data_IF_160232843650
#
_entry.id   IF_160232843650
#
_cell.length_a   1.000
_cell.length_b   1.000
_cell.length_c   1.000
_cell.angle_alpha   90.00
_cell.angle_beta   90.00
_cell.angle_gamma   90.00
#
_symmetry.space_group_name_H-M   'P 1'
#
loop_
_entity.id
_entity.type
_entity.pdbx_description
1 polymer ?
#
# COMPACT_ATOMS: atom_id res chain seq x y z
N UNK A 1 7.15 23.31 -6.11
CA UNK A 1 6.01 23.19 -7.44
C UNK A 1 4.32 23.54 -7.34
N UNK A 2 3.74 23.79 -7.89
CA UNK A 2 2.20 23.79 -7.20
C UNK A 2 1.54 22.37 -7.20
N UNK A 3 0.89 22.19 -6.44
CA UNK A 3 0.51 21.04 -6.48
C UNK A 3 -1.08 20.66 -6.39
N UNK A 4 -2.07 19.86 -7.40
CA UNK A 4 -3.19 19.97 -7.68
C UNK A 4 -3.90 19.00 -6.98
N UNK A 5 -5.29 19.22 -6.51
CA UNK A 5 -5.79 18.34 -5.89
C UNK A 5 -6.94 17.31 -6.84
N UNK A 6 -6.54 16.44 -6.13
CA UNK A 6 -7.35 14.90 -8.02
C UNK A 6 -7.72 14.36 -6.92
N UNK A 7 -9.25 13.90 -7.57
CA UNK A 7 -9.55 12.58 -6.89
C UNK A 7 -10.02 12.23 -8.11
N UNK A 8 -9.61 10.18 -8.01
CA UNK A 8 -10.27 9.38 -8.78
C UNK A 8 -10.56 8.28 -7.89
N UNK A 9 -11.11 7.40 -8.46
CA UNK A 9 -11.80 5.91 -8.04
C UNK A 9 -10.68 4.98 -8.06
N UNK A 10 -9.85 4.95 -6.69
CA UNK A 10 -8.61 3.73 -6.70
C UNK A 10 -9.38 2.57 -6.02
N UNK A 11 -9.26 1.11 -7.00
CA UNK A 11 -9.53 -0.35 -6.29
C UNK A 11 -10.83 0.16 -5.94
N UNK A 12 -11.72 0.49 -6.77
CA UNK A 12 -13.58 1.06 -6.50
C UNK A 12 -13.75 1.23 -4.85
N UNK A 13 -12.55 2.40 -4.41
CA UNK A 13 -12.69 3.22 -3.41
C UNK A 13 -12.32 4.85 -3.91
N UNK A 14 -13.02 6.08 -3.55
CA UNK A 14 -12.86 7.11 -3.94
C UNK A 14 -11.47 7.55 -3.05
N UNK A 15 -10.68 8.18 -3.59
CA UNK A 15 -9.37 9.13 -3.26
C UNK A 15 -9.43 10.54 -3.89
N UNK A 16 -9.05 10.79 -2.48
CA UNK A 16 -8.53 12.50 -2.98
C UNK A 16 -7.31 12.80 -2.27
N UNK A 17 -6.15 13.07 -3.18
CA UNK A 17 -4.69 13.89 -2.89
C UNK A 17 -4.57 14.64 -3.61
N UNK A 18 -3.12 15.58 -3.41
CA UNK A 18 -2.46 16.42 -4.17
C UNK A 18 -1.68 15.90 -4.76
N UNK A 19 -0.93 16.15 -6.02
CA UNK A 19 -0.14 16.10 -6.71
C UNK A 19 0.57 17.11 -7.93
N UNK A 20 1.48 16.90 -8.00
CA UNK A 20 2.61 17.81 -9.09
C UNK A 20 2.22 17.53 -10.14
N UNK A 21 2.30 18.22 -11.19
CA UNK A 21 1.66 18.20 -12.38
C UNK A 21 2.98 17.45 -13.03
N UNK A 22 4.03 17.08 -12.75
CA UNK A 22 4.85 15.66 -13.41
C UNK A 22 4.55 14.64 -12.54
N UNK A 23 3.77 14.65 -11.65
CA UNK A 23 3.98 13.15 -11.03
C UNK A 23 3.42 11.71 -12.09
N UNK A 24 3.91 10.84 -12.06
CA UNK A 24 3.64 9.63 -12.73
C UNK A 24 2.28 8.77 -11.80
N UNK A 25 1.49 8.74 -12.50
CA UNK A 25 0.53 7.61 -12.08
C UNK A 25 1.53 6.84 -11.11
N UNK A 26 2.38 5.53 -11.87
CA UNK A 26 3.27 5.37 -11.34
C UNK A 26 3.66 5.56 -9.73
N UNK A 27 3.44 6.33 -9.27
CA UNK A 27 4.38 7.38 -8.25
C UNK A 27 3.35 7.53 -7.26
N UNK A 28 2.55 8.17 -7.96
CA UNK A 28 1.44 8.40 -6.75
C UNK A 28 0.65 6.76 -6.65
N UNK A 29 0.98 5.81 -7.15
CA UNK A 29 -0.03 4.32 -6.58
C UNK A 29 1.06 4.10 -5.94
N UNK A 30 2.50 3.94 -6.21
CA UNK A 30 3.10 2.97 -5.23
C UNK A 30 4.09 4.16 -4.25
N UNK A 31 4.13 5.13 -4.17
CA UNK A 31 4.84 5.89 -3.32
C UNK A 31 3.84 6.73 -2.23
N UNK A 32 2.94 7.03 -2.75
CA UNK A 32 1.35 8.03 -2.23
C UNK A 32 0.73 7.07 -1.83
N UNK A 33 0.28 6.03 -2.36
CA UNK A 33 -1.17 4.93 -1.74
C UNK A 33 -0.44 3.11 -1.13
N UNK A 34 0.77 3.34 -1.50
CA UNK A 34 1.63 2.28 -1.39
C UNK A 34 0.99 1.26 -2.28
N UNK A 35 0.69 1.39 -3.14
CA UNK A 35 0.11 -0.45 -4.37
C UNK A 35 1.10 -0.21 -4.98
N UNK A 36 2.22 -0.74 -4.63
CA UNK A 36 3.71 -1.51 -4.63
C UNK A 36 3.54 -2.89 -5.80
N UNK A 37 2.23 -3.12 -6.19
CA UNK A 37 2.29 -4.05 -6.83
C UNK A 37 2.61 -3.87 -8.32
N UNK A 38 2.40 -2.02 -8.81
CA UNK A 38 2.98 -2.07 -9.40
C UNK A 38 4.10 -1.43 -9.80
N UNK A 39 4.96 -1.63 -10.89
CA UNK A 39 6.42 -1.97 -10.97
C UNK A 39 7.06 -1.24 -12.00
N UNK A 40 8.07 -0.50 -12.04
CA UNK A 40 8.87 0.55 -12.58
C UNK A 40 10.52 -0.68 -13.00
N UNK A 41 10.13 -0.56 -14.03
CA UNK A 41 11.44 -1.43 -14.59
C UNK A 41 12.15 -0.67 -15.98
N UNK A 42 11.56 0.37 -16.22
CA UNK A 42 12.39 1.10 -17.36
C UNK A 42 11.33 2.54 -17.30
N UNK A 43 10.92 2.99 -16.88
CA UNK A 43 10.19 4.70 -17.02
C UNK A 43 9.98 4.92 -18.50
N UNK A 44 9.83 4.39 -19.69
CA UNK A 44 9.83 4.72 -21.03
C UNK A 44 8.62 4.33 -21.70
N UNK A 45 7.63 3.42 -21.10
CA UNK A 45 6.49 2.66 -21.51
C UNK A 45 6.62 1.27 -22.39
N UNK A 46 8.33 0.68 -22.44
CA UNK A 46 8.40 -0.05 -22.94
C UNK A 46 8.59 -1.66 -22.13
N UNK A 47 8.61 -1.67 -20.84
CA UNK A 47 8.70 -3.24 -20.04
C UNK A 47 7.25 -3.44 -20.10
N UNK A 48 6.82 -2.45 -19.97
CA UNK A 48 5.16 -2.95 -18.84
C UNK A 48 4.62 -3.59 -17.72
N UNK A 49 6.04 -3.66 -16.85
CA UNK A 49 6.24 -4.20 -15.83
C UNK A 49 4.68 -2.83 -14.70
N UNK A 50 4.79 -1.51 -15.35
CA UNK A 50 3.25 -0.94 -14.67
C UNK A 50 2.21 -0.44 -15.41
N UNK A 51 2.33 -1.76 -15.84
CA UNK A 51 0.80 -2.05 -16.66
C UNK A 51 -0.65 -1.85 -15.38
N UNK A 52 -1.31 -1.10 -15.85
CA UNK A 52 -2.89 -0.90 -14.43
C UNK A 52 -3.51 -0.96 -15.57
N UNK A 53 -4.88 -0.55 -15.04
CA UNK A 53 -6.14 0.11 -15.53
C UNK A 53 -6.57 1.55 -15.18
N UNK A 54 -7.06 2.03 -16.06
CA UNK A 54 -8.07 3.27 -16.08
C UNK A 54 -9.04 3.40 -17.03
N UNK A 55 -9.83 3.64 -16.26
CA UNK A 55 -11.41 3.94 -17.24
C UNK A 55 -11.70 2.78 -17.73
N UNK A 56 -11.23 1.35 -17.05
CA UNK A 56 -11.25 0.05 -17.98
C UNK A 56 -10.03 -0.33 -19.00
N UNK A 57 -9.62 -0.03 -19.27
CA UNK A 57 -8.51 0.05 -20.29
C UNK A 57 -6.89 -0.12 -19.87
N UNK A 58 -6.13 -1.22 -20.39
CA UNK A 58 -4.74 -1.09 -19.97
C UNK A 58 -3.89 0.07 -20.35
N UNK A 59 -3.09 0.64 -19.38
CA UNK A 59 -2.20 1.67 -19.72
C UNK A 59 -1.10 1.65 -19.00
N UNK A 60 -0.09 2.51 -19.71
CA UNK A 60 1.39 2.76 -18.94
C UNK A 60 1.43 3.88 -17.90
N UNK A 61 1.11 3.60 -16.71
CA UNK A 61 1.05 4.09 -15.78
C UNK A 61 2.47 5.43 -15.16
N UNK A 62 3.66 4.67 -16.01
CA UNK A 62 5.03 5.20 -16.07
C UNK A 62 5.28 6.18 -17.08
N UNK A 63 4.38 6.68 -17.73
CA UNK A 63 4.02 7.67 -18.75
C UNK A 63 2.97 8.26 -18.83
N UNK A 64 2.07 8.09 -17.42
CA UNK A 64 0.62 9.17 -17.81
C UNK A 64 0.95 9.36 -16.32
N UNK A 65 0.28 10.80 -16.52
CA UNK A 65 -0.05 11.77 -15.41
C UNK A 65 -0.61 11.49 -14.24
N UNK A 66 -0.68 11.66 -12.96
CA UNK A 66 -1.41 11.49 -11.96
C UNK A 66 -2.39 12.69 -12.50
N UNK A 67 -1.95 13.79 -12.31
CA UNK A 67 -3.33 14.80 -13.08
C UNK A 67 -4.02 14.52 -14.03
N UNK A 68 -3.74 14.03 -14.83
CA UNK A 68 -4.36 13.40 -16.32
C UNK A 68 -5.38 12.31 -15.55
N UNK A 69 -5.17 11.85 -14.70
CA UNK A 69 -5.97 11.08 -14.36
C UNK A 69 -7.45 11.82 -13.61
N UNK A 70 -7.05 12.75 -12.68
CA UNK A 70 -8.41 13.06 -12.11
C UNK A 70 -9.53 12.73 -11.77
N UNK A 71 -10.77 12.44 -11.90
CA UNK A 71 -11.95 11.96 -11.80
C UNK A 71 -12.16 10.84 -12.49
N UNK A 72 -11.45 10.10 -13.17
CA UNK A 72 -10.92 8.49 -13.90
C UNK A 72 -11.33 7.20 -13.03
N UNK A 73 -11.56 6.12 -13.14
CA UNK A 73 -11.35 4.68 -12.36
C UNK A 73 -9.89 4.18 -12.53
N UNK A 74 -9.28 4.55 -11.41
CA UNK A 74 -7.80 3.52 -11.97
C UNK A 74 -7.82 1.72 -10.80
N UNK A 75 -7.23 1.51 -11.43
CA UNK A 75 -7.87 -0.10 -10.86
C UNK A 75 -6.11 -0.64 -10.73
N UNK A 76 -5.34 -1.16 -9.65
CA UNK A 76 -4.16 -1.97 -10.14
C UNK A 76 -4.19 -3.31 -9.45
N UNK A 77 -3.34 -4.20 -9.52
CA UNK A 77 -3.37 -5.61 -9.20
C UNK A 77 -3.91 -5.90 -8.34
N UNK A 78 -3.54 -5.02 -6.94
CA UNK A 78 -4.38 -5.36 -5.49
C UNK A 78 -6.17 -4.87 -5.37
N UNK A 79 -6.66 -4.53 -6.72
CA UNK A 79 -7.88 -4.64 -6.89
C UNK A 79 -8.55 -5.69 -7.25
N UNK A 80 -7.64 -6.51 -7.88
CA UNK A 80 -8.50 -7.63 -8.31
C UNK A 80 -8.59 -8.77 -7.23
N UNK A 81 -8.43 -8.44 -6.13
CA UNK A 81 -8.43 -9.56 -5.17
C UNK A 81 -10.02 -10.59 -5.14
N UNK A 82 -10.82 -10.08 -5.33
CA UNK A 82 -12.16 -10.39 -5.71
C UNK A 82 -13.01 -10.74 -6.57
N UNK A 83 -12.05 -10.95 -7.78
CA UNK A 83 -12.05 -10.92 -9.52
C UNK A 83 -12.05 -12.23 -10.08
N UNK A 84 -13.26 -12.95 -10.42
CA UNK A 84 -13.05 -14.31 -10.83
C UNK A 84 -11.78 -14.70 -11.60
N UNK A 85 -12.00 -14.03 -12.69
CA UNK A 85 -10.99 -13.99 -13.45
C UNK A 85 -9.70 -13.95 -13.54
N UNK A 86 -9.33 -12.78 -12.34
CA UNK A 86 -7.83 -12.79 -11.95
C UNK A 86 -8.00 -14.17 -10.86
N UNK A 87 -8.47 -14.33 -10.16
CA UNK A 87 -8.32 -15.58 -9.47
C UNK A 87 -7.68 -16.63 -10.20
N UNK A 88 -8.78 -17.13 -11.50
CA UNK A 88 -8.01 -17.68 -12.41
C UNK A 88 -6.79 -17.86 -13.05
N UNK A 89 -6.32 -16.71 -13.50
CA UNK A 89 -5.41 -16.20 -14.53
C UNK A 89 -4.18 -16.27 -13.12
N UNK A 90 -4.10 -16.08 -11.73
CA UNK A 90 -3.08 -16.47 -11.01
C UNK A 90 -3.14 -18.01 -10.77
N UNK A 91 -4.41 -18.70 -10.49
CA UNK A 91 -4.02 -20.00 -10.71
C UNK A 91 -3.01 -20.47 -11.71
N UNK A 92 -3.73 -20.26 -12.85
CA UNK A 92 -3.35 -20.98 -14.36
C UNK A 92 -1.67 -19.98 -14.24
N UNK A 93 -1.20 -19.02 -14.06
CA UNK A 93 0.09 -18.91 -14.35
C UNK A 93 0.87 -19.56 -12.95
N UNK A 94 0.62 -20.07 -11.82
CA UNK A 94 1.15 -21.05 -10.66
C UNK A 94 1.53 -22.21 -11.65
N UNK A 95 0.15 -22.74 -11.79
CA UNK A 95 0.16 -24.43 -12.75
C UNK A 95 1.38 -24.31 -13.84
N UNK A 96 1.41 -23.34 -14.57
CA UNK A 96 2.13 -23.12 -15.87
C UNK A 96 3.63 -22.39 -15.78
N UNK A 97 3.38 -22.52 -14.27
CA UNK A 97 5.17 -21.59 -13.97
C UNK A 97 5.34 -20.36 -14.89
N UNK A 98 3.97 -19.27 -15.19
CA UNK A 98 4.29 -18.44 -15.92
C UNK A 98 4.78 -17.33 -15.09
N UNK A 99 5.78 -17.56 -13.94
CA UNK A 99 6.04 -16.56 -13.05
C UNK A 99 7.62 -16.72 -12.71
N UNK A 100 8.61 -16.29 -12.26
CA UNK A 100 10.18 -16.66 -11.77
C UNK A 100 10.09 -15.39 -10.72
N UNK A 101 10.88 -14.40 -10.98
CA UNK A 101 11.47 -13.51 -10.26
C UNK A 101 10.16 -12.30 -9.55
N UNK A 102 8.87 -12.38 -10.37
CA UNK A 102 8.25 -12.10 -10.05
C UNK A 102 7.55 -10.49 -10.77
N UNK A 103 8.46 -10.12 -11.28
CA UNK A 103 8.59 -8.68 -11.20
C UNK A 103 8.01 -8.00 -12.27
N UNK A 104 7.81 -8.54 -13.66
CA UNK A 104 6.67 -8.73 -14.94
C UNK A 104 5.66 -9.14 -14.27
N UNK A 105 5.48 -10.00 -13.52
CA UNK A 105 3.83 -10.35 -13.19
C UNK A 105 2.92 -9.63 -13.19
N UNK A 106 2.95 -8.59 -12.12
CA UNK A 106 1.79 -7.77 -12.47
C UNK A 106 1.08 -7.01 -13.30
N UNK A 107 2.07 -6.76 -14.37
CA UNK A 107 2.02 -6.02 -15.91
C UNK A 107 1.30 -7.13 -16.68
N UNK A 108 2.16 -8.37 -16.61
CA UNK A 108 1.41 -9.70 -17.54
C UNK A 108 0.10 -10.04 -17.03
N UNK A 109 -0.46 -10.54 -15.77
CA UNK A 109 -1.69 -10.56 -15.25
C UNK A 109 -2.66 -9.32 -15.66
N UNK A 110 -1.94 -7.88 -15.73
CA UNK A 110 -3.06 -7.04 -16.15
C UNK A 110 -3.16 -6.97 -17.72
N UNK A 111 -2.44 -7.54 -18.18
CA UNK A 111 -2.41 -7.60 -19.97
C UNK A 111 -3.37 -9.26 -19.80
N UNK A 112 -2.84 -10.06 -19.73
CA UNK A 112 -3.31 -11.43 -19.77
C UNK A 112 -4.96 -11.23 -19.28
N UNK A 113 -5.41 -10.29 -18.12
CA UNK A 113 -6.93 -10.26 -18.42
C UNK A 113 -7.59 -9.18 -19.42
N UNK A 114 -6.87 -8.45 -19.74
CA UNK A 114 -6.91 -7.81 -20.86
C UNK A 114 -7.71 -8.39 -22.29
N UNK A 115 -6.30 -9.61 -22.29
CA UNK A 115 -6.66 -10.20 -23.53
C UNK A 115 -7.82 -11.70 -23.36
N UNK A 116 -7.79 -11.81 -21.98
CA UNK A 116 -9.22 -12.85 -22.10
C UNK A 116 -10.54 -12.21 -22.41
N UNK A 117 -10.49 -10.75 -21.96
CA UNK A 117 -11.59 -9.98 -21.66
C UNK A 117 -12.09 -9.65 -23.13
N UNK A 118 -11.07 -9.25 -23.93
CA UNK A 118 -10.85 -8.81 -25.45
C UNK A 118 -11.47 -9.50 -26.26
N UNK A 119 -10.34 -10.84 -26.39
CA UNK A 119 -9.75 -11.74 -27.55
C UNK A 119 -9.96 -13.58 -26.82
N UNK A 120 -11.65 -13.48 -27.16
CA UNK A 120 -12.08 -15.26 -25.93
C UNK A 120 -11.69 -16.23 -26.98
N UNK A 121 -10.95 -15.75 -28.36
CA UNK A 121 -11.09 -16.90 -29.58
C UNK A 121 -9.39 -16.42 -29.57
N UNK A 122 -8.34 -16.07 -29.05
CA UNK A 122 -7.33 -15.77 -28.96
C UNK A 122 -6.24 -17.05 -29.32
N UNK A 123 -5.44 -17.14 -30.56
CA UNK A 123 -4.65 -18.60 -30.42
C UNK A 123 -3.48 -18.03 -30.35
N UNK A 124 -2.19 -18.83 -30.07
CA UNK A 124 -1.56 -18.82 -29.14
C UNK A 124 -0.51 -17.30 -29.74
N UNK A 125 -0.61 -17.66 -31.10
CA UNK A 125 0.22 -16.61 -31.93
C UNK A 125 -0.09 -14.85 -31.82
N UNK A 126 -1.58 -15.12 -31.18
CA UNK A 126 -2.38 -13.61 -31.07
C UNK A 126 -1.77 -13.46 -29.54
N UNK A 127 -1.82 -14.52 -28.92
CA UNK A 127 -1.46 -13.94 -27.68
C UNK A 127 0.13 -13.57 -27.47
N UNK A 128 0.51 -14.24 -27.98
CA UNK A 128 1.94 -13.50 -28.08
C UNK A 128 2.44 -12.36 -28.67
N UNK A 129 1.45 -11.45 -29.64
CA UNK A 129 1.38 -10.48 -30.34
C UNK A 129 0.50 -9.58 -28.90
N UNK A 130 -0.06 -9.70 -28.15
CA UNK A 130 -0.56 -8.88 -27.56
C UNK A 130 0.17 -8.69 -26.09
N UNK A 131 0.80 -9.76 -25.74
CA UNK A 131 1.78 -9.48 -24.79
C UNK A 131 2.97 -8.74 -25.01
N UNK A 132 3.47 -8.39 -26.82
CA UNK A 132 4.92 -7.83 -26.78
C UNK A 132 5.31 -6.69 -26.49
N UNK A 133 3.91 -6.17 -25.60
CA UNK A 133 4.42 -5.01 -24.80
C UNK A 133 4.40 -5.25 -23.18
N UNK A 134 4.63 -6.88 -23.10
CA UNK A 134 5.38 -6.68 -21.99
C UNK A 134 6.61 -7.75 -21.77
N UNK A 135 7.21 -6.96 -21.23
CA UNK A 135 8.63 -7.79 -21.23
C UNK A 135 9.12 -8.39 -19.96
N UNK A 136 9.57 -9.85 -20.28
CA UNK A 136 9.80 -10.79 -19.19
C UNK A 136 11.19 -10.83 -19.75
N UNK A 137 12.01 -10.88 -18.49
CA UNK A 137 13.86 -11.47 -18.77
C UNK A 137 13.94 -13.22 -18.11
N UNK A 138 12.87 -13.65 -17.80
CA UNK A 138 13.20 -14.81 -16.79
C UNK A 138 12.44 -16.13 -17.44
N UNK A 139 11.07 -15.94 -18.30
CA UNK A 139 10.02 -17.23 -18.01
C UNK A 139 10.65 -17.49 -19.59
N UNK A 140 11.20 -16.90 -20.61
CA UNK A 140 10.94 -16.77 -22.15
C UNK A 140 9.60 -17.00 -22.43
N UNK A 141 8.78 -16.48 -21.55
CA UNK A 141 7.22 -16.16 -21.96
C UNK A 141 6.37 -17.74 -22.23
N UNK A 142 6.96 -18.88 -22.51
CA UNK A 142 6.31 -20.12 -22.48
C UNK A 142 5.33 -19.95 -21.80
N UNK A 143 5.60 -20.04 -20.64
CA UNK A 143 4.71 -20.38 -19.23
C UNK A 143 3.29 -19.78 -19.25
N UNK A 144 3.63 -18.17 -19.37
CA UNK A 144 2.77 -17.41 -19.45
C UNK A 144 1.76 -17.11 -20.41
N UNK A 145 2.11 -17.51 -21.87
CA UNK A 145 1.26 -17.87 -23.19
C UNK A 145 0.33 -19.04 -22.33
N UNK A 146 0.87 -20.41 -22.37
CA UNK A 146 0.38 -21.21 -22.04
C UNK A 146 -0.78 -21.42 -21.00
N UNK A 147 -0.66 -20.32 -19.76
CA UNK A 147 -1.37 -20.35 -18.35
C UNK A 147 -2.74 -19.40 -19.26
N UNK A 148 -1.95 -18.20 -20.21
CA UNK A 148 -3.56 -17.79 -20.83
C UNK A 148 -4.60 -18.39 -21.60
N UNK A 149 -3.84 -19.02 -22.69
CA UNK A 149 -4.61 -20.00 -23.50
C UNK A 149 -5.26 -21.19 -22.30
N UNK A 150 -4.55 -21.65 -21.50
CA UNK A 150 -5.53 -22.52 -20.50
C UNK A 150 -6.61 -21.64 -19.74
N UNK A 151 -7.00 -20.58 -19.35
CA UNK A 151 -8.00 -20.04 -19.20
C UNK A 151 -8.68 -19.48 -20.38
N UNK A 152 -8.53 -19.30 -21.33
CA UNK A 152 -9.64 -19.45 -22.85
C UNK A 152 -9.78 -20.69 -22.94
N UNK A 153 -9.41 -21.68 -23.12
CA UNK A 153 -9.99 -23.07 -23.41
C UNK A 153 -11.14 -23.22 -22.67
N UNK A 154 -10.89 -23.13 -20.89
CA UNK A 154 -11.62 -23.73 -20.27
C UNK A 154 -12.69 -23.02 -19.30
N UNK A 155 -12.77 -21.45 -19.60
CA UNK A 155 -13.95 -20.75 -19.06
C UNK A 155 -13.82 -19.40 -19.61
N UNK A 156 -14.45 -19.11 -21.11
CA UNK A 156 -13.76 -18.09 -21.83
C UNK A 156 -15.39 -16.87 -20.96
N UNK A 157 -14.75 -15.77 -20.65
CA UNK A 157 -15.83 -14.58 -20.20
C UNK A 157 -17.00 -14.31 -21.05
N UNK A 158 -18.10 -14.35 -19.88
CA UNK A 158 -19.49 -14.42 -20.43
C UNK A 158 -20.03 -12.65 -21.46
N UNK A 159 -18.90 -11.86 -21.17
CA UNK A 159 -19.13 -10.92 -21.67
C UNK A 159 -18.05 -10.32 -22.70
N UNK A 160 -18.07 -10.02 -23.46
CA UNK A 160 -16.62 -9.40 -24.41
C UNK A 160 -16.92 -7.64 -23.66
N UNK A 161 -16.20 -7.52 -23.44
CA UNK A 161 -15.59 -5.48 -23.10
C UNK A 161 -15.79 -4.71 -24.13
N UNK A 162 -16.87 -4.18 -24.06
CA UNK A 162 -16.87 -2.73 -25.12
C UNK A 162 -16.13 -1.97 -24.61
N UNK A 163 -15.09 -1.68 -25.63
CA UNK A 163 -14.04 -0.37 -25.42
C UNK A 163 -14.96 1.13 -25.01
N UNK A 164 -14.98 1.31 -23.71
CA UNK A 164 -15.31 2.72 -23.59
C UNK A 164 -15.51 3.62 -24.13
N UNK A 165 -16.19 4.54 -24.90
CA UNK A 165 -15.53 5.44 -25.47
C UNK A 165 -15.03 6.86 -25.03
N UNK A 166 -13.76 7.02 -25.30
CA UNK A 166 -13.11 8.08 -25.12
C UNK A 166 -13.31 9.21 -24.61
N UNK A 167 -13.08 9.14 -23.05
CA UNK A 167 -13.46 11.02 -22.79
C UNK A 167 -12.58 11.68 -23.05
N UNK A 168 -13.10 12.60 -23.93
CA UNK A 168 -12.39 13.15 -24.59
C UNK A 168 -12.07 14.73 -23.08
N UNK A 169 -11.17 14.95 -22.47
CA UNK A 169 -11.06 15.70 -20.86
C UNK A 169 -10.91 17.23 -21.84
N UNK A 170 -11.58 18.14 -21.17
CA UNK A 170 -11.27 19.42 -21.47
C UNK A 170 -9.24 19.82 -21.10
N UNK A 171 -8.95 20.37 -21.69
CA UNK A 171 -7.47 20.62 -21.68
C UNK A 171 -7.26 21.60 -20.48
N UNK A 172 -6.47 20.93 -19.51
CA UNK A 172 -5.95 22.14 -18.07
C UNK A 172 -5.43 23.54 -18.58
N UNK A 173 -5.81 24.48 -18.40
CA UNK A 173 -5.55 26.01 -18.81
C UNK A 173 -4.40 25.94 -17.91
N UNK A 174 -3.03 26.20 -18.43
CA UNK A 174 -1.73 26.68 -17.20
C UNK A 174 -2.34 28.42 -16.66
N UNK A 175 -2.74 28.35 -15.52
CA UNK A 175 -2.23 29.79 -15.13
C UNK A 175 -1.78 29.51 -14.87
N UNK A 176 -0.86 31.04 -14.38
CA UNK A 176 0.41 31.31 -14.40
C UNK A 176 0.55 31.46 -12.64
N UNK A 177 1.75 30.44 -12.27
CA UNK A 177 1.98 30.12 -11.38
C UNK A 177 2.97 31.75 -10.60
N UNK A 178 3.08 32.40 -9.77
CA UNK A 178 3.50 33.09 -8.97
C UNK A 178 4.57 32.51 -7.97
N UNK A 179 5.96 32.81 -7.79
CA UNK A 179 7.02 32.19 -7.36
C UNK A 179 7.23 32.60 -6.06
N UNK A 180 6.96 31.74 -5.29
CA UNK A 180 7.14 32.13 -3.52
C UNK A 180 8.07 31.11 -2.76
N UNK A 181 9.05 31.81 -2.18
CA UNK A 181 10.88 31.14 -1.79
C UNK A 181 10.75 30.40 -0.92
N UNK A 182 10.81 29.29 -0.70
CA UNK A 182 10.93 28.33 0.91
C UNK A 182 11.44 28.59 1.82
N UNK A 183 11.17 29.08 2.90
CA UNK A 183 11.93 29.33 4.24
C UNK A 183 12.13 27.63 4.88
N UNK A 184 13.68 27.56 4.87
CA UNK A 184 13.76 26.05 5.45
C UNK A 184 14.06 26.56 7.36
N UNK A 185 13.15 25.26 7.89
CA UNK A 185 13.37 25.01 8.88
C UNK A 185 13.89 23.72 9.60
N UNK A 186 15.02 24.06 10.17
CA UNK A 186 16.26 22.94 10.53
C UNK A 186 16.16 22.92 12.22
N UNK A 187 15.97 21.68 12.66
CA UNK A 187 16.95 20.73 13.47
C UNK A 187 15.94 20.67 14.89
N UNK A 188 16.08 20.03 15.84
CA UNK A 188 17.03 18.66 15.87
C UNK A 188 16.15 17.29 16.55
N UNK A 189 17.51 16.16 16.14
CA UNK A 189 17.42 14.81 16.60
C UNK A 189 17.93 14.51 17.85
N UNK A 190 17.71 14.13 18.83
CA UNK A 190 18.04 12.43 18.80
C UNK A 190 17.52 12.66 20.67
N UNK A 191 17.54 11.16 21.45
CA UNK A 191 18.20 9.90 21.23
C UNK A 191 17.67 8.81 20.91
N UNK A 192 18.21 7.58 20.44
CA UNK A 192 18.08 6.06 19.87
C UNK A 192 19.20 5.54 21.00
N UNK A 193 18.23 4.51 21.48
CA UNK A 193 19.32 3.54 22.48
C UNK A 193 18.42 2.26 22.28
N UNK A 194 18.75 1.04 21.58
CA UNK A 194 19.66 0.66 20.08
C UNK A 194 19.09 -0.54 19.75
N UNK A 195 19.31 -0.38 18.52
CA UNK A 195 19.11 -0.86 17.68
C UNK A 195 20.19 -1.21 16.49
N UNK A 196 21.30 -1.82 16.65
CA UNK A 196 22.56 -1.93 16.49
C UNK A 196 22.14 -2.35 14.83
N UNK A 197 22.91 -1.22 13.97
CA UNK A 197 22.74 -1.60 12.39
C UNK A 197 21.57 -1.44 12.13
N UNK A 198 20.30 -0.67 12.63
CA UNK A 198 19.10 -0.15 11.67
C UNK A 198 18.82 0.41 10.57
N UNK A 199 17.71 0.24 10.24
CA UNK A 199 16.79 1.67 9.33
C UNK A 199 15.84 2.01 9.94
N UNK A 200 16.63 3.55 9.99
CA UNK A 200 15.30 4.75 10.76
C UNK A 200 14.30 5.05 9.64
N UNK A 201 13.08 5.59 10.23
CA UNK A 201 12.45 6.42 9.27
C UNK A 201 11.80 7.24 10.44
N UNK A 202 10.87 8.42 10.03
CA UNK A 202 10.35 9.16 10.76
C UNK A 202 9.24 9.72 10.02
N UNK A 203 8.01 10.08 10.32
CA UNK A 203 6.89 10.60 9.93
C UNK A 203 5.70 11.24 10.95
N UNK A 204 5.32 12.30 10.41
CA UNK A 204 4.40 13.37 11.02
C UNK A 204 2.90 13.32 10.36
N UNK A 205 1.99 13.34 11.17
CA UNK A 205 0.80 12.79 10.85
C UNK A 205 -0.45 14.06 11.57
N UNK A 206 -0.98 15.08 11.01
CA UNK A 206 -2.14 15.59 11.44
C UNK A 206 -3.24 15.01 11.40
N UNK A 207 -3.83 15.16 12.64
CA UNK A 207 -5.07 14.44 13.24
C UNK A 207 -7.11 15.45 13.24
N UNK A 208 -7.43 15.35 13.04
CA UNK A 208 -8.61 16.28 12.43
C UNK A 208 -9.26 15.66 14.21
N UNK A 209 -8.78 15.69 15.16
CA UNK A 209 -9.32 15.52 16.69
C UNK A 209 -8.49 16.38 17.40
N UNK A 210 -8.57 17.00 18.41
CA UNK A 210 -7.92 17.21 19.72
C UNK A 210 -7.08 16.47 20.44
N UNK A 211 -5.86 16.39 20.59
CA UNK A 211 -4.73 15.37 21.45
C UNK A 211 -5.57 15.00 22.57
N UNK A 212 -6.59 15.60 23.74
CA UNK A 212 -7.33 14.64 24.30
C UNK A 212 -7.88 13.60 24.26
N UNK A 213 -9.30 13.68 22.76
CA UNK A 213 -9.67 12.69 22.45
C UNK A 213 -8.58 11.22 21.83
N UNK A 214 -7.26 12.39 21.08
CA UNK A 214 -6.31 10.97 20.43
C UNK A 214 -5.72 10.15 21.44
N UNK A 215 -4.82 10.82 22.47
CA UNK A 215 -3.89 10.04 23.61
C UNK A 215 -4.74 9.09 24.02
N UNK A 216 -6.01 8.37 25.01
CA UNK A 216 -6.83 8.07 25.46
C UNK A 216 -6.63 6.33 24.35
N UNK A 217 -7.21 6.87 23.19
CA UNK A 217 -6.95 5.71 22.57
C UNK A 217 -5.08 4.72 21.79
N UNK A 218 -4.19 5.86 21.64
CA UNK A 218 -2.83 5.50 21.71
C UNK A 218 -2.53 4.72 22.89
N UNK A 219 -3.32 4.74 24.13
CA UNK A 219 -3.12 4.14 25.26
C UNK A 219 -3.77 2.35 25.45
N UNK A 220 -4.53 2.44 24.23
CA UNK A 220 -5.47 1.27 24.23
C UNK A 220 -4.49 0.50 23.24
N UNK A 221 -3.64 -0.17 23.80
CA UNK A 221 -2.45 -1.23 22.71
C UNK A 221 -3.68 -2.14 22.42
N UNK A 222 -4.91 -3.04 22.67
CA UNK A 222 -5.60 -3.75 22.07
C UNK A 222 -6.12 -3.42 21.03
N UNK A 223 -6.85 -1.62 21.09
CA UNK A 223 -7.55 -1.00 20.23
C UNK A 223 -6.15 -0.58 19.23
N UNK A 224 -4.78 -0.25 19.36
CA UNK A 224 -4.32 0.07 18.48
C UNK A 224 -3.58 -1.38 17.87
N UNK A 225 -3.55 -2.21 18.07
CA UNK A 225 -2.96 -3.56 17.49
C UNK A 225 -4.33 -4.23 16.42
N UNK A 226 -5.29 -3.67 17.14
CA UNK A 226 -6.42 -4.00 15.94
C UNK A 226 -6.60 -3.24 14.77
N UNK A 227 -6.15 -2.20 14.96
CA UNK A 227 -5.95 -1.08 13.69
C UNK A 227 -4.99 -1.69 12.71
N UNK A 228 -3.75 -2.47 12.89
CA UNK A 228 -2.54 -2.75 12.34
C UNK A 228 -3.24 -4.20 11.52
N UNK A 229 -2.93 -3.82 10.02
CA UNK A 229 -3.34 -5.12 9.58
C UNK A 229 -1.99 -6.15 9.69
N UNK A 230 -2.26 -7.54 10.25
CA UNK A 230 -1.85 -8.76 9.81
C UNK A 230 -1.64 -8.50 11.40
N UNK A 231 -1.14 -7.52 12.24
CA UNK A 231 -1.32 -7.51 14.02
C UNK A 231 -2.11 -8.46 15.08
N UNK A 232 -1.60 -9.08 15.67
CA UNK A 232 -2.61 -9.30 16.84
C UNK A 232 -2.13 -10.22 18.27
N UNK A 233 -3.39 -9.25 18.46
CA UNK A 233 -2.03 -10.27 20.24
C UNK A 233 -2.70 -11.75 20.83
N UNK A 234 -1.43 -12.02 21.70
CA UNK A 234 -1.85 -14.19 21.83
C UNK A 234 -2.32 -13.88 22.84
N UNK A 235 -2.38 -12.64 24.17
CA UNK A 235 -3.03 -12.38 24.97
C UNK A 235 -2.99 -10.91 26.31
N UNK A 236 -3.56 -10.52 26.95
CA UNK A 236 -3.52 -9.11 26.95
C UNK A 236 -2.34 -8.84 27.53
N UNK A 237 -2.01 -7.28 27.43
CA UNK A 237 -0.72 -6.49 27.75
C UNK A 237 -0.95 -6.39 29.35
N UNK A 238 0.31 -6.74 29.58
CA UNK A 238 0.67 -7.15 31.32
C UNK A 238 1.71 -6.28 31.83
N UNK A 239 2.33 -5.23 32.03
CA UNK A 239 3.16 -4.47 32.78
C UNK A 239 4.08 -3.74 31.97
N UNK A 240 2.75 -3.66 30.46
CA UNK A 240 3.17 -3.13 29.10
C UNK A 240 3.69 -3.95 28.28
N UNK A 241 4.20 -5.13 28.83
CA UNK A 241 4.87 -6.60 27.90
C UNK A 241 3.60 -7.21 27.07
N UNK A 242 3.80 -6.88 25.90
CA UNK A 242 2.94 -7.68 25.00
C UNK A 242 3.47 -9.08 24.06
N UNK A 243 2.71 -9.97 23.81
CA UNK A 243 3.15 -10.68 22.98
C UNK A 243 2.28 -10.91 21.87
N UNK A 244 2.55 -11.10 20.64
CA UNK A 244 1.91 -11.50 19.62
C UNK A 244 2.25 -11.73 18.44
N UNK A 245 1.77 -11.92 16.96
CA UNK A 245 2.05 -12.31 16.18
C UNK A 245 1.61 -10.75 14.96
N UNK A 246 2.65 -10.82 14.21
CA UNK A 246 2.65 -9.73 13.01
C UNK A 246 3.00 -10.16 11.68
N UNK A 247 1.96 -10.33 10.69
CA UNK A 247 1.90 -10.46 9.15
C UNK A 247 2.16 -9.24 8.45
N UNK A 248 3.53 -9.30 7.81
CA UNK A 248 3.89 -8.15 6.84
C UNK A 248 3.64 -8.61 5.46
N UNK A 249 3.95 -7.97 4.70
CA UNK A 249 3.72 -8.24 2.88
C UNK A 249 5.12 -7.46 2.31
N UNK A 250 5.88 -8.59 1.77
CA UNK A 250 7.36 -7.77 1.11
C UNK A 250 7.11 -8.18 -0.34
N UNK A 251 6.52 -7.16 -1.20
CA UNK A 251 6.71 -7.60 -2.71
C UNK A 251 5.61 -9.04 -2.57
N UNK A 252 5.55 -9.52 -3.10
CA UNK A 252 4.62 -11.06 -3.43
C UNK A 252 4.35 -12.06 -2.60
N UNK A 253 5.48 -11.85 -1.91
CA UNK A 253 5.22 -12.68 0.00
C UNK A 253 5.08 -11.95 1.01
N UNK A 254 4.48 -12.89 1.93
CA UNK A 254 4.03 -12.65 3.32
C UNK A 254 5.04 -13.19 4.25
N UNK A 255 5.89 -12.73 5.18
CA UNK A 255 6.59 -13.00 6.12
C UNK A 255 5.75 -12.73 8.05
N UNK A 256 5.54 -13.44 8.67
CA UNK A 256 4.89 -14.17 9.68
C UNK A 256 5.53 -13.91 11.04
N UNK A 257 6.11 -12.60 12.12
CA UNK A 257 6.96 -12.36 12.82
C UNK A 257 6.05 -12.92 14.36
N UNK A 258 6.35 -13.67 14.75
CA UNK A 258 5.65 -13.74 16.21
C UNK A 258 7.14 -13.79 16.91
N UNK A 259 6.48 -12.71 17.95
CA UNK A 259 7.40 -12.13 19.10
C UNK A 259 7.05 -11.05 20.42
N UNK A 260 7.38 -10.77 20.70
CA UNK A 260 7.43 -9.92 21.93
C UNK A 260 7.71 -8.45 21.63
N UNK A 261 7.00 -7.33 22.63
CA UNK A 261 7.36 -6.12 22.39
C UNK A 261 6.93 -5.59 24.11
N UNK A 262 7.61 -4.33 24.33
CA UNK A 262 7.46 -3.67 25.69
C UNK A 262 7.28 -2.45 25.30
N UNK A 263 5.68 -1.85 26.21
CA UNK A 263 5.09 -0.15 25.80
C UNK A 263 5.82 0.43 27.02
N UNK A 264 6.20 1.75 26.60
CA UNK A 264 6.60 2.31 28.23
C UNK A 264 5.75 3.78 27.67
N UNK A 265 4.87 4.39 28.50
CA UNK A 265 3.84 5.45 28.02
C UNK A 265 3.86 6.50 29.19
N UNK A 266 4.07 7.89 28.53
CA UNK A 266 4.50 9.18 29.39
C UNK A 266 2.71 9.79 29.04
N UNK A 267 2.01 10.25 30.12
CA UNK A 267 0.64 10.75 30.08
C UNK A 267 1.29 12.31 30.05
N UNK A 268 2.50 12.58 30.83
CA UNK A 268 2.58 14.20 31.25
C UNK A 268 3.24 14.71 30.37
N UNK A 269 3.77 13.83 28.96
CA UNK A 269 4.17 14.45 27.61
C UNK A 269 3.11 14.65 26.84
N UNK A 270 2.59 13.20 26.62
CA UNK A 270 1.90 12.62 25.53
C UNK A 270 2.74 11.81 24.40
N UNK A 271 3.76 11.37 25.05
CA UNK A 271 5.03 10.59 24.35
C UNK A 271 4.50 8.84 24.82
N UNK A 272 5.08 7.74 23.47
CA UNK A 272 5.28 6.63 24.31
C UNK A 272 6.33 5.75 23.41
N UNK A 273 6.74 4.74 23.96
CA UNK A 273 7.72 3.69 23.16
C UNK A 273 7.21 2.63 23.16
N UNK A 274 7.22 2.13 22.19
CA UNK A 274 7.72 0.39 21.90
C UNK A 274 8.89 -0.08 21.10
N UNK A 275 9.33 -0.95 22.28
CA UNK A 275 10.21 -1.96 21.75
C UNK A 275 9.94 -3.48 21.53
N UNK A 276 10.16 -3.86 20.37
CA UNK A 276 10.23 -5.54 19.94
C UNK A 276 11.12 -6.38 19.32
N UNK A 277 10.58 -7.61 19.61
CA UNK A 277 11.75 -8.43 18.31
C UNK A 277 10.44 -9.89 18.36
N UNK A 278 10.63 -10.02 17.18
CA UNK A 278 9.98 -11.30 16.07
C UNK A 278 10.88 -11.77 15.75
N UNK A 279 10.11 -13.05 15.15
CA UNK A 279 10.96 -14.46 14.43
C UNK A 279 10.08 -15.30 13.41
N UNK A 280 10.06 -14.67 12.34
CA UNK A 280 9.58 -15.55 11.30
C UNK A 280 10.11 -16.68 10.99
N UNK A 281 9.38 -17.59 11.21
CA UNK A 281 9.18 -19.22 11.32
C UNK A 281 9.96 -19.88 9.93
N UNK A 282 9.45 -19.68 8.43
CA UNK A 282 9.65 -19.90 7.68
C UNK A 282 10.83 -19.53 6.46
N UNK A 283 10.81 -18.26 6.79
CA UNK A 283 12.19 -17.35 6.44
C UNK A 283 13.27 -17.51 7.23
N UNK A 284 13.17 -17.98 8.56
CA UNK A 284 14.19 -17.87 9.65
C UNK A 284 14.56 -16.51 10.04
N UNK A 285 14.18 -15.54 9.39
CA UNK A 285 14.46 -14.26 9.74
C UNK A 285 14.31 -13.72 10.99
N UNK A 286 14.69 -12.96 11.80
CA UNK A 286 14.32 -12.30 12.81
C UNK A 286 14.73 -10.31 12.76
N UNK A 287 13.29 -10.33 13.32
CA UNK A 287 13.32 -8.76 13.29
C UNK A 287 13.01 -7.68 14.75
N UNK A 288 14.53 -7.10 14.83
CA UNK A 288 13.92 -6.10 16.38
C UNK A 288 14.05 -4.69 15.98
N UNK A 289 12.95 -4.15 16.50
CA UNK A 289 12.36 -2.50 16.55
C UNK A 289 11.91 -1.87 17.64
N UNK A 290 12.13 -0.65 17.39
CA UNK A 290 11.97 0.49 18.20
C UNK A 290 10.84 1.75 17.30
N UNK A 291 10.31 2.00 18.37
CA UNK A 291 8.73 2.92 17.92
C UNK A 291 8.59 4.12 18.65
N UNK A 292 9.14 5.15 18.50
CA UNK A 292 9.05 6.19 19.28
C UNK A 292 7.58 7.15 19.03
N UNK A 293 6.89 7.65 19.84
CA UNK A 293 5.72 8.48 19.80
C UNK A 293 5.53 9.88 20.03
N UNK A 294 5.08 10.93 19.60
CA UNK A 294 4.78 12.48 20.53
C UNK A 294 3.30 12.80 20.04
N UNK A 295 2.56 12.72 20.76
CA UNK A 295 1.42 13.32 20.32
C UNK A 295 1.53 15.14 20.88
N UNK A 296 1.00 16.29 19.71
CA UNK A 296 1.01 17.26 20.25
C UNK A 296 -0.31 18.02 19.81
N UNK A 297 -0.78 18.96 20.48
CA UNK A 297 -1.81 19.90 20.33
C UNK A 297 -1.36 20.81 19.03
N UNK A 298 -2.25 21.17 18.21
CA UNK A 298 -2.40 21.96 17.32
C UNK A 298 -3.07 23.37 17.94
N UNK A 299 -2.50 24.83 17.47
CA UNK A 299 -3.87 25.55 17.74
C UNK A 299 -4.82 25.87 17.22
N UNK A 300 -5.38 25.30 15.95
CA UNK A 300 -6.61 24.67 15.30
C UNK A 300 -7.63 23.97 16.21
N UNK A 301 -7.54 23.42 17.18
CA UNK A 301 -7.56 22.29 18.11
C UNK A 301 -8.13 20.98 17.31
N UNK A 302 -6.57 20.80 16.12
CA UNK A 302 -6.34 19.50 15.62
C UNK A 302 -5.15 19.21 16.80
N UNK A 303 -4.57 17.92 16.50
CA UNK A 303 -3.34 17.13 16.78
C UNK A 303 -2.46 16.51 15.96
N UNK A 304 -0.85 16.54 16.06
CA UNK A 304 0.34 16.05 15.47
C UNK A 304 0.67 14.70 16.40
N UNK A 305 0.52 13.77 15.63
CA UNK A 305 1.38 12.18 16.13
C UNK A 305 3.06 12.53 14.82
N UNK A 306 3.97 12.65 16.11
CA UNK A 306 5.08 11.93 15.25
C UNK A 306 5.47 11.13 15.49
N UNK A 307 5.88 10.33 14.80
CA UNK A 307 6.68 9.26 14.86
C UNK A 307 8.27 8.77 14.69
N UNK A 308 8.27 8.14 15.14
CA UNK A 308 10.03 7.76 14.99
C UNK A 308 10.62 6.00 14.98
N UNK A 309 10.98 5.58 14.05
CA UNK A 309 10.99 4.37 13.79
C UNK A 309 12.34 3.78 13.76
N UNK A 310 12.89 2.64 14.15
CA UNK A 310 14.58 2.11 14.38
C UNK A 310 13.60 0.49 13.66
N UNK A 311 14.46 -0.01 12.90
CA UNK A 311 14.15 -1.79 12.82
C UNK A 311 15.81 -2.06 12.29
N UNK A 312 15.57 -3.60 12.75
CA UNK A 312 16.80 -4.34 11.85
C UNK A 312 16.31 -5.36 11.54
N UNK A 313 15.97 -5.64 10.08
CA UNK A 313 15.87 -7.63 9.80
C UNK A 313 16.88 -8.00 9.34
N UNK A 314 17.12 -9.42 10.00
CA UNK A 314 18.52 -10.15 9.91
C UNK A 314 17.92 -11.51 9.10
N UNK A 315 18.69 -12.12 8.58
CA UNK A 315 18.63 -13.47 7.75
C UNK A 315 18.01 -12.91 6.16
N UNK A 316 17.73 -14.73 5.73
CA UNK A 316 17.36 -14.41 4.42
C UNK A 316 16.33 -12.84 3.95
N UNK A 317 15.65 -12.61 5.07
CA UNK A 317 14.57 -11.69 4.48
C UNK A 317 15.54 -10.11 4.42
N UNK A 318 16.82 -10.17 5.33
CA UNK A 318 17.49 -8.58 4.65
C UNK A 318 18.13 -8.08 3.61
N UNK A 319 18.05 -9.17 2.36
CA UNK A 319 18.20 -8.39 1.29
C UNK A 319 16.79 -8.07 0.77
N UNK A 320 15.97 -8.01 1.48
CA UNK A 320 14.49 -6.86 1.09
C UNK A 320 14.66 -5.62 1.93
N UNK A 321 15.32 -5.52 3.20
CA UNK A 321 15.47 -4.51 3.82
C UNK A 321 15.73 -3.43 3.38
N UNK A 322 14.97 -2.92 2.28
CA UNK A 322 14.91 -1.34 2.17
C UNK A 322 13.88 -0.81 2.57
N UNK A 323 13.70 0.69 2.58
CA UNK A 323 12.32 1.83 3.04
C UNK A 323 10.99 1.16 2.89
N UNK A 324 11.03 0.29 1.74
CA UNK A 324 9.39 -0.01 1.97
C UNK A 324 8.56 -0.83 2.67
N UNK A 325 9.45 -1.98 3.82
CA UNK A 325 9.06 -2.82 4.65
C UNK A 325 8.56 -1.55 5.96
N UNK A 326 9.05 -0.48 6.13
CA UNK A 326 8.86 0.06 6.89
C UNK A 326 8.17 1.50 6.62
N UNK A 327 8.06 1.88 5.62
CA UNK A 327 7.37 2.64 5.40
C UNK A 327 6.17 2.02 5.42
N UNK A 328 5.58 0.65 4.97
CA UNK A 328 4.80 -0.16 5.00
C UNK A 328 4.01 0.19 6.56
N UNK A 329 4.76 -0.67 7.50
CA UNK A 329 4.34 -0.27 8.56
C UNK A 329 3.94 1.11 9.12
N UNK A 330 4.77 2.23 9.33
CA UNK A 330 4.97 4.11 9.03
C UNK A 330 3.45 4.06 9.38
N UNK A 331 2.53 3.55 7.30
CA UNK A 331 2.19 4.17 7.03
C UNK A 331 0.82 3.39 7.06
N UNK A 332 0.84 2.26 7.43
CA UNK A 332 -0.71 1.72 8.09
C UNK A 332 -0.98 2.19 9.30
N UNK A 333 0.11 2.58 9.93
CA UNK A 333 -0.05 3.60 11.39
C UNK A 333 -0.83 4.29 11.26
N UNK A 334 -0.55 5.15 9.52
CA UNK A 334 -0.69 6.39 8.99
C UNK A 334 -2.04 6.76 8.36
N UNK A 335 -1.95 5.04 7.56
CA UNK A 335 -3.20 5.25 6.59
C UNK A 335 -4.79 5.05 7.84
N UNK A 336 -4.61 5.04 9.05
CA UNK A 336 -5.50 5.92 9.49
C UNK A 336 -5.99 7.11 9.27
N UNK A 337 -6.16 7.69 8.25
CA UNK A 337 -6.81 8.78 7.61
C UNK A 337 -8.77 8.62 7.98
N UNK A 338 -8.88 9.18 9.00
CA UNK A 338 -10.07 9.25 9.77
C UNK A 338 -11.58 8.61 9.62
N UNK A 339 -11.30 7.27 9.51
CA UNK A 339 -12.67 6.83 10.01
C UNK A 339 -12.42 5.47 11.35
N UNK A 340 -11.76 4.79 11.36
CA UNK A 340 -11.58 3.56 12.65
C UNK A 340 -11.11 4.11 13.97
N UNK A 341 -10.51 5.11 14.12
CA UNK A 341 -10.28 4.99 15.10
C UNK A 341 -10.74 6.20 16.30
N UNK A 342 -12.13 6.92 15.72
CA UNK A 342 -12.90 7.75 16.42
C UNK A 342 -14.26 7.30 16.44
N UNK A 343 -14.32 6.45 15.41
CA UNK A 343 -15.71 5.65 14.96
C UNK A 343 -16.12 4.69 16.12
N UNK A 344 -15.20 3.99 16.54
CA UNK A 344 -14.74 2.97 17.36
C UNK A 344 -14.49 3.13 18.69
N UNK A 345 -14.26 4.39 18.97
CA UNK A 345 -14.20 5.07 20.33
C UNK A 345 -15.30 5.49 20.46
N UNK A 346 -16.10 5.91 19.86
CA UNK A 346 -17.40 6.28 20.03
C UNK A 346 -19.05 5.40 19.80
N UNK A 347 -18.31 4.44 19.20
CA UNK A 347 -19.24 2.86 19.63
C UNK A 347 -18.95 2.13 20.88
N UNK A 348 -17.79 2.21 21.18
CA UNK A 348 -17.95 1.62 22.74
C UNK A 348 -18.65 2.62 24.09
N UNK A 349 -18.56 3.76 23.46
CA UNK A 349 -19.57 4.25 24.47
C UNK A 349 -21.15 4.09 24.47
N UNK A 350 -21.27 4.31 23.34
CA UNK A 350 -22.64 3.52 23.05
C UNK A 350 -23.12 2.31 23.62
N UNK A 351 -22.42 1.50 23.49
CA UNK A 351 -22.17 0.21 24.11
C UNK A 351 -21.97 -0.22 25.63
N UNK A 352 -21.30 0.81 26.06
CA UNK A 352 -21.20 1.14 27.69
C UNK A 352 -22.61 1.99 28.27
N UNK A 353 -23.81 2.31 27.45
CA UNK A 353 -25.07 2.81 27.91
C UNK A 353 -26.24 1.77 28.73
N UNK A 354 -26.28 1.45 29.58
CA UNK A 354 -27.44 0.77 30.02
C UNK A 354 -28.43 1.39 30.00
N UNK A 355 -29.17 2.16 29.00
CA UNK A 355 -30.22 2.47 28.51
C UNK A 355 -31.30 2.54 27.52
N UNK A 356 -31.21 1.69 26.72
CA UNK A 356 -31.30 1.38 25.55
C UNK A 356 -31.89 -0.19 25.14
N UNK A 357 -32.89 -1.09 25.40
CA UNK A 357 -33.12 -1.99 25.18
C UNK A 357 -33.39 -2.05 23.41
N UNK A 358 -33.22 -3.03 22.27
CA UNK A 358 -33.69 -3.46 20.94
C UNK A 358 -32.54 -4.23 20.40
#
# INVERSE_FOLDING_TARGET
MSQHEITLTLNGAPVTKPAEPRTHLADFLREDHLLTGTHLGCEQGVCGACTLYVDGRPVRSCITFAVACDGASVQTVEGFEDDPLMARLRAAFSRHHGLQCGFCTPGMLATGYDIVRRLPDADEARIRRELSGNICRCTGYAGIVAAIQDVLANDPPAARLTPLPRRQRAAVSAAAVEAVAPTAVTRPAEPVTEVKDGVGLSRSLVLDAPADRVWPVLRDIPTVVSCIPGASLDGPVEDGRAQGVCTVAIGPMRATFRGTAQVTLDDSTQQGRVVGSGRDGLSRSTLDGALDFVLEALPDGRSRLDLSMLYALKGPLAQFGRPALVAEIADRVAVMQYGKLVEFGEAKQILRNPQHPY
#
